data_IF_792535098813
#
_entry.id   IF_792535098813
#
_cell.length_a   1.000
_cell.length_b   1.000
_cell.length_c   1.000
_cell.angle_alpha   90.00
_cell.angle_beta   90.00
_cell.angle_gamma   90.00
#
_symmetry.space_group_name_H-M   'P 1'
#
loop_
_entity.id
_entity.type
_entity.pdbx_description
1 polymer ?
#
# COMPACT_ATOMS: atom_id res chain seq x y z
N UNK A 1 -21.81 21.18 5.92
CA UNK A 1 -20.78 20.52 5.56
C UNK A 1 -20.62 19.34 6.37
N UNK A 2 -20.08 17.60 5.99
CA UNK A 2 -20.56 16.52 6.25
C UNK A 2 -19.41 16.24 7.86
N UNK A 3 -20.26 16.29 9.31
CA UNK A 3 -19.53 16.52 9.84
C UNK A 3 -18.51 15.65 10.20
N UNK A 4 -18.53 14.54 9.60
CA UNK A 4 -17.24 13.33 9.87
C UNK A 4 -15.86 14.26 9.16
N UNK A 5 -15.83 14.98 8.66
CA UNK A 5 -14.83 15.93 8.12
C UNK A 5 -14.02 16.63 9.46
N UNK A 6 -14.36 16.97 10.58
CA UNK A 6 -13.69 17.05 11.47
C UNK A 6 -12.88 16.15 12.55
N UNK A 7 -13.30 14.75 12.05
CA UNK A 7 -12.58 13.40 12.57
C UNK A 7 -10.97 13.09 11.95
N UNK A 8 -10.95 13.72 10.92
CA UNK A 8 -10.21 13.69 9.87
C UNK A 8 -8.72 13.83 10.90
N UNK A 9 -7.96 13.39 11.08
CA UNK A 9 -6.38 13.94 11.22
C UNK A 9 -5.89 15.08 10.23
N UNK A 10 -4.60 15.61 10.89
CA UNK A 10 -3.71 16.38 9.38
C UNK A 10 -2.76 14.66 8.91
N UNK A 11 -2.93 15.20 7.92
CA UNK A 11 -2.07 14.15 6.72
C UNK A 11 -0.73 14.22 7.73
N UNK A 12 0.12 13.00 7.11
CA UNK A 12 1.68 12.17 7.68
C UNK A 12 2.62 13.33 7.26
N UNK A 13 2.60 13.86 5.85
CA UNK A 13 3.19 14.53 5.22
C UNK A 13 3.08 16.12 5.53
N UNK A 14 1.75 16.74 6.36
CA UNK A 14 1.56 18.36 6.18
C UNK A 14 2.11 18.22 8.30
N UNK A 15 2.13 16.73 9.00
CA UNK A 15 2.75 17.10 10.42
C UNK A 15 4.22 17.04 10.44
N UNK A 16 4.89 16.54 9.52
CA UNK A 16 5.93 16.26 9.24
C UNK A 16 6.80 17.42 8.60
N UNK A 17 5.82 17.99 7.95
CA UNK A 17 5.96 19.68 7.29
C UNK A 17 6.33 20.52 8.64
N UNK A 18 4.99 20.48 9.65
CA UNK A 18 5.19 21.10 10.87
C UNK A 18 5.85 21.15 11.78
N UNK A 19 6.57 20.04 12.01
CA UNK A 19 7.46 19.34 12.72
C UNK A 19 9.08 19.78 12.22
N UNK A 20 9.40 20.21 11.04
CA UNK A 20 10.75 20.51 10.45
C UNK A 20 10.65 21.94 10.17
N UNK A 21 9.48 22.55 10.41
CA UNK A 21 9.71 24.11 10.01
C UNK A 21 10.58 24.40 11.33
N UNK A 22 11.61 25.24 10.43
CA UNK A 22 12.19 26.10 11.21
C UNK A 22 13.46 25.46 11.36
N UNK A 23 13.55 24.55 11.36
CA UNK A 23 15.11 23.59 10.96
C UNK A 23 15.99 23.94 9.75
N UNK A 24 17.11 23.95 10.19
CA UNK A 24 18.03 24.76 8.83
C UNK A 24 18.88 23.50 9.03
N UNK A 25 19.35 22.88 7.69
CA UNK A 25 20.20 21.75 7.44
C UNK A 25 21.41 22.28 7.34
N UNK A 26 22.60 21.43 7.06
CA UNK A 26 23.68 21.83 7.41
C UNK A 26 24.31 22.37 5.65
N UNK A 27 25.05 23.36 5.67
CA UNK A 27 25.23 23.90 4.40
C UNK A 27 26.61 22.93 3.50
N UNK A 28 26.56 22.70 2.32
CA UNK A 28 27.45 22.24 1.78
C UNK A 28 26.80 20.22 1.84
N UNK A 29 25.63 20.16 2.24
CA UNK A 29 25.39 18.63 2.08
C UNK A 29 24.03 18.49 1.40
N UNK A 30 24.08 18.06 0.48
CA UNK A 30 22.89 17.96 -0.36
C UNK A 30 21.99 17.37 0.60
N UNK A 31 20.29 17.63 0.15
CA UNK A 31 19.42 16.86 0.61
C UNK A 31 19.14 15.59 0.08
N UNK A 32 18.93 14.57 0.78
CA UNK A 32 18.15 13.05 0.31
C UNK A 32 17.04 13.32 1.15
N UNK A 33 15.82 13.28 0.49
CA UNK A 33 14.77 12.67 1.06
C UNK A 33 14.28 11.34 0.91
N UNK A 34 13.92 10.75 2.05
CA UNK A 34 13.78 9.48 1.85
C UNK A 34 12.25 9.20 2.52
N UNK A 35 11.25 9.92 2.97
CA UNK A 35 10.12 10.22 3.78
C UNK A 35 9.12 9.95 2.69
N UNK A 36 8.80 10.17 1.54
CA UNK A 36 8.06 9.85 0.46
C UNK A 36 8.03 8.40 -0.36
N UNK A 37 7.21 7.87 -0.29
CA UNK A 37 6.90 6.08 -0.90
C UNK A 37 6.65 6.69 -2.39
N UNK A 38 7.40 7.60 -3.11
CA UNK A 38 7.19 7.44 -4.76
C UNK A 38 8.29 7.16 -5.22
N UNK A 39 8.22 6.12 -6.10
CA UNK A 39 9.17 5.34 -7.05
C UNK A 39 9.52 6.17 -7.49
N UNK A 40 11.21 6.26 -8.22
CA UNK A 40 12.10 7.00 -8.69
C UNK A 40 13.05 6.55 -9.88
N UNK A 41 12.91 4.90 -10.21
CA UNK A 41 13.28 4.34 -11.17
C UNK A 41 12.57 4.90 -12.60
N UNK A 42 13.15 5.02 -13.87
CA UNK A 42 12.47 5.35 -15.13
C UNK A 42 11.01 4.84 -15.53
N UNK A 43 10.33 5.28 -15.64
CA UNK A 43 8.97 4.37 -15.98
C UNK A 43 9.76 3.51 -17.58
N UNK A 44 9.18 2.52 -17.64
CA UNK A 44 9.44 2.16 -18.90
C UNK A 44 9.30 2.49 -20.27
N UNK A 45 10.55 2.30 -20.49
CA UNK A 45 10.52 3.43 -22.46
C UNK A 45 9.25 3.14 -23.35
N UNK A 46 8.70 1.38 -23.42
CA UNK A 46 7.87 1.21 -23.73
C UNK A 46 6.42 0.77 -23.53
N UNK A 47 6.36 1.53 -22.29
CA UNK A 47 5.23 2.09 -21.61
C UNK A 47 4.70 3.55 -22.37
N UNK A 48 6.26 4.30 -22.16
CA UNK A 48 5.84 5.73 -22.34
C UNK A 48 5.03 6.06 -23.90
N UNK A 49 6.10 5.34 -24.48
CA UNK A 49 5.46 5.31 -26.14
C UNK A 49 4.50 5.01 -26.26
N UNK A 50 3.91 3.59 -25.71
CA UNK A 50 2.66 3.55 -25.99
C UNK A 50 1.62 4.59 -26.07
N UNK A 51 1.68 4.99 -24.88
CA UNK A 51 0.68 6.01 -24.27
C UNK A 51 1.11 7.26 -25.19
N UNK A 52 2.40 7.82 -25.57
CA UNK A 52 2.92 8.74 -26.83
C UNK A 52 1.88 8.89 -27.94
N UNK A 53 1.82 7.39 -28.33
CA UNK A 53 1.30 6.93 -29.71
C UNK A 53 -0.16 7.18 -29.76
N UNK A 54 -0.99 6.58 -28.81
CA UNK A 54 -2.33 7.02 -28.27
C UNK A 54 -2.63 8.46 -27.69
N UNK A 55 -2.06 9.43 -27.84
CA UNK A 55 -2.81 10.74 -27.13
C UNK A 55 -4.38 11.30 -27.98
N UNK A 56 -4.19 10.56 -29.26
CA UNK A 56 -5.16 11.49 -29.78
C UNK A 56 -6.45 11.05 -29.28
N UNK A 57 -6.66 9.83 -28.86
CA UNK A 57 -8.06 9.07 -28.23
C UNK A 57 -8.08 9.83 -26.89
N UNK A 58 -7.36 11.16 -26.25
CA UNK A 58 -7.56 12.10 -25.35
C UNK A 58 -9.13 12.46 -25.97
N UNK A 59 -9.74 12.78 -27.16
CA UNK A 59 -10.81 13.14 -27.37
C UNK A 59 -12.01 12.39 -27.63
N UNK A 60 -12.07 11.09 -26.88
CA UNK A 60 -12.99 9.82 -26.22
C UNK A 60 -13.02 9.95 -24.49
N UNK A 61 -14.30 9.63 -24.05
CA UNK A 61 -15.01 9.69 -22.99
C UNK A 61 -14.36 8.26 -22.64
N UNK A 62 -13.76 7.27 -21.70
CA UNK A 62 -13.45 6.23 -21.58
C UNK A 62 -15.04 5.66 -20.89
N UNK A 63 -15.39 4.30 -21.01
CA UNK A 63 -16.41 3.83 -20.30
C UNK A 63 -15.71 3.71 -19.04
N UNK A 64 -16.62 3.76 -17.62
CA UNK A 64 -15.97 3.09 -16.23
C UNK A 64 -15.66 2.28 -15.81
N UNK A 65 -16.12 1.20 -17.05
CA UNK A 65 -15.27 -0.12 -16.85
C UNK A 65 -14.26 -0.39 -17.45
N UNK A 66 -13.78 0.50 -18.23
CA UNK A 66 -12.68 0.37 -18.80
C UNK A 66 -12.92 -0.65 -19.99
N UNK A 67 -11.55 -1.05 -21.09
CA UNK A 67 -11.43 -1.76 -22.29
C UNK A 67 -11.89 -3.34 -21.78
N UNK A 68 -12.14 -3.95 -22.55
CA UNK A 68 -12.48 -5.33 -22.14
C UNK A 68 -11.12 -5.72 -22.16
N UNK A 69 -9.78 -5.39 -23.53
CA UNK A 69 -8.57 -5.84 -23.17
C UNK A 69 -7.79 -5.54 -21.97
N UNK A 70 -7.98 -4.62 -21.42
CA UNK A 70 -7.20 -4.29 -19.79
C UNK A 70 -7.64 -4.96 -19.48
N UNK A 71 -8.90 -5.10 -19.16
CA UNK A 71 -9.65 -6.64 -17.95
C UNK A 71 -8.71 -7.94 -18.00
N UNK A 72 -9.32 -8.34 -19.72
CA UNK A 72 -8.68 -9.44 -20.11
C UNK A 72 -6.94 -9.88 -19.58
N UNK A 73 -6.40 -8.78 -19.60
CA UNK A 73 -5.03 -8.51 -19.50
C UNK A 73 -4.35 -8.33 -18.06
N UNK A 74 -5.28 -7.92 -17.04
CA UNK A 74 -5.83 -8.39 -16.00
C UNK A 74 -5.82 -9.70 -15.44
N UNK A 75 -7.21 -10.10 -16.16
CA UNK A 75 -7.26 -11.69 -15.23
C UNK A 75 -6.51 -12.74 -15.57
N UNK A 76 -5.66 -12.23 -16.88
CA UNK A 76 -4.18 -13.21 -17.46
C UNK A 76 -3.36 -13.42 -16.40
N UNK A 77 -3.13 -11.88 -15.94
CA UNK A 77 -1.74 -11.61 -14.98
C UNK A 77 -2.36 -12.35 -13.57
N UNK A 78 -3.36 -12.02 -13.21
CA UNK A 78 -3.79 -12.24 -11.74
C UNK A 78 -3.66 -14.38 -11.97
N UNK A 79 -4.13 -14.68 -12.87
CA UNK A 79 -4.26 -16.25 -13.15
C UNK A 79 -2.79 -16.98 -12.97
N UNK A 80 -1.82 -16.14 -13.62
CA UNK A 80 -0.54 -16.66 -13.83
C UNK A 80 0.44 -16.25 -12.10
N UNK A 81 0.35 -15.48 -12.18
CA UNK A 81 0.85 -14.66 -10.64
C UNK A 81 0.29 -14.80 -9.48
N UNK A 82 -0.78 -15.45 -9.17
CA UNK A 82 -1.37 -16.33 -7.91
C UNK A 82 -1.56 -17.55 -7.98
N UNK A 83 -1.18 -18.01 -9.55
CA UNK A 83 -1.69 -19.53 -9.73
C UNK A 83 -3.43 -19.80 -9.34
N UNK A 84 -4.34 -19.05 -10.07
CA UNK A 84 -5.45 -19.55 -9.70
C UNK A 84 -5.73 -20.52 -10.38
N UNK A 85 -6.98 -21.42 -9.72
CA UNK A 85 -7.55 -22.56 -10.40
C UNK A 85 -8.25 -22.23 -12.03
N UNK A 86 -8.67 -20.95 -11.96
CA UNK A 86 -9.26 -20.35 -13.27
C UNK A 86 -8.76 -18.64 -13.03
N UNK A 87 -8.92 -18.28 -14.65
CA UNK A 87 -8.41 -17.02 -14.69
C UNK A 87 -9.96 -16.05 -13.81
N UNK A 88 -9.62 -14.97 -13.19
CA UNK A 88 -11.27 -14.18 -12.66
C UNK A 88 -11.69 -13.51 -14.20
N UNK A 89 -13.33 -13.34 -14.06
CA UNK A 89 -13.84 -13.39 -15.19
C UNK A 89 -13.93 -11.92 -15.53
N UNK A 90 -13.38 -11.32 -16.81
CA UNK A 90 -12.74 -10.39 -16.77
C UNK A 90 -14.00 -9.20 -17.11
N UNK A 91 -15.02 -9.76 -17.27
CA UNK A 91 -16.28 -8.90 -17.43
C UNK A 91 -17.19 -8.61 -15.87
N UNK A 92 -16.51 -9.30 -14.97
CA UNK A 92 -17.28 -9.59 -13.97
C UNK A 92 -16.46 -9.19 -12.84
N UNK A 93 -15.47 -9.66 -12.80
CA UNK A 93 -14.85 -10.07 -11.36
C UNK A 93 -13.09 -9.40 -11.46
N UNK A 94 -13.23 -8.62 -12.69
CA UNK A 94 -12.30 -7.13 -13.00
C UNK A 94 -12.47 -5.52 -13.29
N UNK A 95 -11.68 -4.80 -12.18
CA UNK A 95 -12.20 -3.94 -12.41
C UNK A 95 -11.18 -2.86 -12.85
N UNK A 96 -10.77 -1.90 -13.71
CA UNK A 96 -9.96 -1.22 -13.58
C UNK A 96 -10.03 0.53 -13.08
N UNK A 97 -9.05 0.92 -12.74
CA UNK A 97 -8.85 2.26 -11.61
C UNK A 97 -8.28 3.27 -11.90
N UNK A 98 -8.49 4.28 -11.51
CA UNK A 98 -7.66 5.56 -11.22
C UNK A 98 -6.73 5.14 -10.20
N UNK A 99 -5.86 4.68 -10.20
CA UNK A 99 -5.10 3.48 -9.15
C UNK A 99 -5.73 3.79 -8.07
N UNK A 100 -5.12 3.14 -7.15
CA UNK A 100 -5.79 2.23 -5.75
C UNK A 100 -6.00 3.48 -4.38
N UNK A 101 -5.25 4.02 -4.67
CA UNK A 101 -5.91 5.20 -3.57
C UNK A 101 -7.27 5.64 -3.52
N UNK A 102 -7.70 6.21 -4.63
CA UNK A 102 -9.08 6.49 -4.18
C UNK A 102 -9.83 5.52 -4.66
N UNK A 103 -9.65 4.29 -5.25
CA UNK A 103 -10.37 2.76 -4.83
C UNK A 103 -10.56 2.43 -3.93
N UNK A 104 -9.24 2.41 -2.89
CA UNK A 104 -9.65 2.00 -1.64
C UNK A 104 -10.18 2.99 -0.90
N UNK A 105 -10.28 4.84 -1.20
CA UNK A 105 -11.25 5.27 -0.58
C UNK A 105 -12.80 4.95 -0.97
N UNK A 106 -13.30 5.28 -2.43
CA UNK A 106 -14.31 5.26 -2.87
C UNK A 106 -15.25 3.60 -2.51
N UNK A 107 -14.28 2.26 -2.50
CA UNK A 107 -14.73 1.55 -1.54
C UNK A 107 -15.36 1.29 -0.38
N UNK A 108 -14.76 1.89 0.94
CA UNK A 108 -15.33 1.62 1.75
C UNK A 108 -16.87 2.61 1.81
N UNK A 109 -16.65 3.78 1.15
CA UNK A 109 -18.10 3.82 0.56
C UNK A 109 -19.16 3.27 -0.14
N UNK A 110 -18.84 2.49 -0.70
CA UNK A 110 -19.72 1.70 -1.40
C UNK A 110 -20.36 0.12 -0.48
N UNK A 111 -18.95 -0.01 0.48
CA UNK A 111 -19.67 -1.06 1.11
C UNK A 111 -20.38 -0.63 2.72
N UNK A 112 -20.58 0.58 3.50
CA UNK A 112 -20.40 0.43 4.93
C UNK A 112 -22.16 0.96 4.44
N UNK A 113 -22.78 0.23 5.25
CA UNK A 113 -24.04 0.92 5.73
C UNK A 113 -23.47 1.86 7.13
N UNK A 114 -24.03 3.25 7.08
CA UNK A 114 -23.58 3.97 8.39
C UNK A 114 -24.64 3.38 9.04
N UNK A 115 -25.92 3.06 9.37
CA UNK A 115 -27.18 2.86 10.01
C UNK A 115 -26.69 1.32 11.04
N UNK A 116 -25.54 0.93 10.92
CA UNK A 116 -25.18 -0.60 11.34
C UNK A 116 -24.49 -0.06 12.56
N UNK A 117 -24.01 0.64 12.88
CA UNK A 117 -22.66 0.81 13.81
C UNK A 117 -21.78 0.69 13.84
N UNK A 118 -21.61 0.60 11.87
CA UNK A 118 -20.17 -0.35 11.42
C UNK A 118 -18.88 -0.14 12.20
N UNK A 119 -18.50 -1.19 12.36
CA UNK A 119 -16.75 -0.89 12.18
C UNK A 119 -15.82 -1.38 10.95
N UNK A 120 -15.01 -0.12 10.53
CA UNK A 120 -13.98 -1.03 9.49
C UNK A 120 -12.18 -1.31 10.47
N UNK A 121 -12.22 -2.30 10.16
CA UNK A 121 -10.99 -2.93 11.00
C UNK A 121 -9.56 -2.93 10.29
N UNK A 122 -8.67 -2.58 10.82
CA UNK A 122 -7.18 -2.35 9.79
C UNK A 122 -5.87 -2.58 10.74
N UNK A 123 -5.04 -3.10 9.88
CA UNK A 123 -3.69 -2.82 10.84
C UNK A 123 -3.29 -1.12 11.08
N UNK A 124 -2.41 -0.85 12.21
CA UNK A 124 -1.42 -0.49 12.92
C UNK A 124 -0.57 -0.21 12.90
N UNK A 125 0.62 0.07 11.80
CA UNK A 125 0.01 1.39 11.44
C UNK A 125 -0.43 0.99 10.21
N UNK A 126 -0.48 1.88 9.77
CA UNK A 126 -1.51 2.08 8.05
C UNK A 126 -1.52 2.98 7.25
N UNK A 127 -1.79 2.54 6.01
CA UNK A 127 -2.11 3.81 5.29
C UNK A 127 -3.53 4.89 5.24
N UNK A 128 -3.54 6.03 5.52
CA UNK A 128 -4.52 6.77 5.85
C UNK A 128 -5.46 7.28 5.47
N UNK A 129 -5.45 6.80 4.08
CA UNK A 129 -6.79 6.14 3.00
C UNK A 129 -7.47 5.39 3.70
N UNK A 130 -7.22 4.46 4.62
CA UNK A 130 -7.81 3.56 4.95
C UNK A 130 -9.10 4.12 6.21
N UNK A 131 -8.52 4.47 7.14
CA UNK A 131 -9.26 5.59 8.25
C UNK A 131 -9.88 6.61 7.68
N UNK A 132 -9.43 7.39 7.29
CA UNK A 132 -9.97 8.84 6.35
C UNK A 132 -11.66 8.09 5.17
N UNK A 133 -11.35 6.99 4.71
CA UNK A 133 -12.64 6.14 3.90
C UNK A 133 -13.31 5.81 5.22
N UNK A 134 -13.39 4.94 5.91
CA UNK A 134 -14.48 4.85 6.87
C UNK A 134 -14.84 5.49 7.80
N UNK A 135 -13.89 6.46 8.14
CA UNK A 135 -14.43 7.66 8.86
C UNK A 135 -15.92 8.39 8.16
N UNK A 136 -15.01 8.83 6.77
CA UNK A 136 -16.06 9.65 5.76
C UNK A 136 -17.70 8.95 5.50
N UNK A 137 -17.39 7.49 5.35
CA UNK A 137 -18.27 6.70 5.17
C UNK A 137 -19.41 6.20 6.50
N UNK A 138 -19.32 6.82 7.77
CA UNK A 138 -19.88 7.09 8.51
C UNK A 138 -19.23 5.38 10.12
N UNK A 139 -18.18 5.05 9.75
CA UNK A 139 -18.08 3.88 10.15
C UNK A 139 -16.91 4.79 11.53
N UNK A 140 -17.02 3.58 12.61
CA UNK A 140 -15.91 4.00 13.72
C UNK A 140 -14.84 2.84 12.77
N UNK A 141 -13.51 3.03 13.04
CA UNK A 141 -12.51 2.47 13.17
C UNK A 141 -12.06 1.04 14.15
N UNK A 142 -11.79 -0.16 14.13
CA UNK A 142 -10.72 -0.80 14.86
C UNK A 142 -9.30 -1.16 14.53
N UNK A 143 -8.31 -0.50 15.09
CA UNK A 143 -6.95 -0.38 14.94
C UNK A 143 -6.71 -2.07 15.26
N UNK A 144 -5.93 -2.39 14.79
CA UNK A 144 -4.71 -3.76 15.17
C UNK A 144 -3.28 -3.48 15.49
N UNK A 145 -2.97 -3.26 16.37
CA UNK A 145 -1.50 -3.43 16.52
C UNK A 145 -0.88 -4.16 16.26
N UNK A 146 0.36 -3.21 15.36
CA UNK A 146 1.37 -4.17 14.42
C UNK A 146 2.47 -4.27 15.14
N UNK A 147 3.31 -4.86 15.88
CA UNK A 147 4.33 -4.71 17.00
C UNK A 147 5.80 -5.45 16.79
N UNK A 148 6.40 -5.32 17.20
CA UNK A 148 7.73 -6.32 17.09
C UNK A 148 7.30 -7.94 17.66
N UNK A 149 6.52 -7.72 18.30
CA UNK A 149 6.27 -9.14 18.96
C UNK A 149 5.68 -9.89 18.40
N UNK A 150 5.11 -9.22 17.39
CA UNK A 150 3.80 -9.98 16.36
C UNK A 150 4.67 -10.26 14.92
N UNK A 151 5.89 -10.00 14.49
CA UNK A 151 6.69 -9.56 13.66
C UNK A 151 6.30 -8.15 12.31
N UNK A 152 5.55 -7.46 13.06
CA UNK A 152 4.73 -6.28 12.66
C UNK A 152 3.82 -6.95 11.62
N UNK A 153 3.16 -7.74 11.79
CA UNK A 153 1.84 -8.14 11.13
C UNK A 153 0.94 -8.19 12.06
N UNK A 154 -0.70 -8.08 11.81
CA UNK A 154 -1.89 -8.23 13.07
C UNK A 154 -1.84 -8.89 13.35
N UNK A 155 -2.30 -9.21 14.89
CA UNK A 155 -2.64 -10.79 15.77
C UNK A 155 -4.34 -10.91 15.36
N UNK A 156 -4.75 -10.74 14.40
CA UNK A 156 -6.25 -11.40 14.00
C UNK A 156 -7.16 -12.29 14.93
N UNK A 157 -6.25 -12.67 15.70
CA UNK A 157 -6.78 -14.19 16.76
C UNK A 157 -7.12 -13.09 17.81
N UNK A 158 -6.29 -12.10 18.13
CA UNK A 158 -6.42 -11.37 19.78
C UNK A 158 -7.83 -10.64 19.19
N UNK A 159 -8.55 -10.57 18.52
CA UNK A 159 -9.64 -9.47 17.71
C UNK A 159 -10.57 -10.12 18.47
N UNK A 160 -11.52 -9.62 19.44
CA UNK A 160 -13.15 -9.68 20.14
C UNK A 160 -14.22 -10.14 19.59
N UNK A 161 -14.54 -11.07 19.72
CA UNK A 161 -15.75 -11.75 18.97
C UNK A 161 -16.70 -10.62 18.46
N UNK A 162 -17.12 -9.61 19.29
CA UNK A 162 -17.90 -8.62 19.53
C UNK A 162 -17.39 -7.28 18.20
N UNK A 163 -16.11 -7.47 17.96
CA UNK A 163 -15.80 -6.42 16.94
C UNK A 163 -15.88 -7.15 15.52
N UNK A 164 -15.92 -8.34 15.36
CA UNK A 164 -15.94 -8.53 14.26
C UNK A 164 -17.80 -9.23 13.94
N UNK A 165 -18.59 -9.28 14.91
CA UNK A 165 -19.59 -9.03 14.55
C UNK A 165 -20.55 -7.37 14.60
N UNK A 166 -19.75 -6.37 14.16
CA UNK A 166 -19.67 -5.41 13.82
C UNK A 166 -18.99 -5.03 12.66
N UNK A 167 -18.11 -5.34 12.26
CA UNK A 167 -17.15 -5.82 10.98
C UNK A 167 -18.31 -5.55 9.74
N UNK A 168 -17.81 -4.65 9.04
CA UNK A 168 -18.46 -4.63 7.94
C UNK A 168 -17.38 -5.17 6.47
N UNK A 169 -16.17 -4.27 6.98
CA UNK A 169 -15.08 -4.12 6.48
C UNK A 169 -13.85 -4.33 6.94
N UNK A 170 -12.86 -5.41 6.75
CA UNK A 170 -11.41 -5.59 6.69
C UNK A 170 -10.26 -4.93 6.06
N UNK A 171 -9.99 -3.97 5.88
CA UNK A 171 -8.64 -4.01 5.24
C UNK A 171 -7.12 -3.96 5.80
N UNK A 172 -6.59 -5.23 4.70
CA UNK A 172 -5.45 -5.71 4.73
C UNK A 172 -4.73 -4.89 4.13
N UNK A 173 -3.32 -4.71 4.48
CA UNK A 173 -2.15 -4.23 3.27
C UNK A 173 -0.92 -5.41 3.22
N UNK A 174 -1.04 -5.95 2.71
CA UNK A 174 -0.04 -7.43 2.52
C UNK A 174 0.73 -7.01 1.01
N UNK A 175 1.88 -6.72 0.99
CA UNK A 175 2.77 -6.55 2.12
C UNK A 175 2.59 -4.75 2.39
N UNK A 176 3.05 -5.12 3.74
CA UNK A 176 2.51 -3.86 4.47
C UNK A 176 3.13 -2.44 4.35
N UNK A 177 2.50 -1.35 4.50
CA UNK A 177 3.17 -0.40 4.39
C UNK A 177 2.88 0.51 6.12
N UNK A 178 3.81 1.05 6.77
CA UNK A 178 5.36 0.67 6.61
C UNK A 178 6.19 -0.40 7.02
N UNK A 179 5.62 -1.19 7.72
CA UNK A 179 6.04 -2.43 8.27
C UNK A 179 6.92 -3.49 7.00
N UNK A 180 6.31 -3.66 5.45
CA UNK A 180 7.05 -4.64 4.85
C UNK A 180 6.81 -6.07 5.09
N UNK A 181 5.44 -6.26 6.54
CA UNK A 181 5.03 -7.73 6.74
C UNK A 181 4.25 -8.05 5.22
N UNK A 182 4.40 -9.36 5.53
CA UNK A 182 3.69 -9.86 4.58
C UNK A 182 3.00 -11.47 5.45
N UNK A 183 1.52 -11.07 4.52
CA UNK A 183 0.40 -12.17 5.64
C UNK A 183 -0.11 -13.45 4.91
N UNK A 184 0.97 -14.40 5.84
CA UNK A 184 0.65 -15.79 5.27
C UNK A 184 -0.47 -16.48 4.86
N UNK A 185 -0.57 -17.23 3.76
CA UNK A 185 -1.66 -17.55 3.12
C UNK A 185 -2.50 -18.34 4.06
N UNK A 186 -1.89 -18.65 5.00
CA UNK A 186 -2.55 -19.98 6.37
C UNK A 186 -3.62 -18.35 6.96
N UNK A 187 -2.87 -17.46 7.06
CA UNK A 187 -3.93 -16.36 7.88
C UNK A 187 -4.92 -15.60 7.24
N UNK A 188 -4.36 -15.91 5.88
CA UNK A 188 -5.87 -15.18 4.95
C UNK A 188 -6.49 -15.80 5.00
N UNK A 189 -6.56 -17.45 4.73
CA UNK A 189 -7.48 -18.59 4.77
C UNK A 189 -8.30 -18.57 5.91
N UNK A 190 -7.43 -17.94 7.46
CA UNK A 190 -8.30 -17.91 8.42
C UNK A 190 -9.32 -16.93 8.47
N UNK A 191 -8.64 -15.58 7.32
CA UNK A 191 -9.39 -14.61 7.41
C UNK A 191 -11.01 -14.26 6.37
N UNK A 192 -10.60 -15.42 5.60
CA UNK A 192 -11.86 -15.68 4.43
C UNK A 192 -12.46 -16.30 5.49
N UNK A 193 -12.59 -17.63 6.66
CA UNK A 193 -13.37 -18.07 7.11
C UNK A 193 -13.98 -17.68 8.11
N UNK A 194 -13.29 -15.75 8.97
CA UNK A 194 -13.90 -15.25 9.83
C UNK A 194 -14.87 -14.17 9.45
N UNK A 195 -14.98 -14.11 7.28
CA UNK A 195 -15.48 -13.36 6.75
C UNK A 195 -17.16 -13.56 6.55
N UNK A 196 -16.78 -14.71 6.43
CA UNK A 196 -17.84 -16.34 6.41
C UNK A 196 -18.63 -16.63 7.17
N UNK A 197 -18.17 -16.27 8.68
CA UNK A 197 -18.70 -16.11 9.95
C UNK A 197 -19.35 -15.26 10.06
N UNK A 198 -18.93 -14.01 10.15
CA UNK A 198 -19.18 -12.95 10.20
C UNK A 198 -20.19 -11.60 9.47
N UNK A 199 -20.10 -11.81 7.93
CA UNK A 199 -20.64 -11.32 6.94
C UNK A 199 -20.10 -9.80 6.91
N UNK A 200 -18.49 -9.74 6.88
CA UNK A 200 -17.41 -8.55 6.35
C UNK A 200 -16.77 -9.02 5.28
N UNK A 201 -16.98 -8.10 4.11
CA UNK A 201 -15.81 -7.94 3.09
C UNK A 201 -14.17 -7.53 3.72
N UNK A 202 -13.52 -8.47 2.79
CA UNK A 202 -12.24 -8.41 2.53
C UNK A 202 -11.56 -7.52 1.97
N UNK A 203 -10.90 -5.90 1.98
CA UNK A 203 -10.23 -5.25 1.39
C UNK A 203 -8.70 -5.52 1.52
N UNK A 204 -8.06 -6.42 0.32
CA UNK A 204 -6.93 -6.65 0.34
C UNK A 204 -5.84 -5.51 -0.26
N UNK A 205 -5.13 -4.16 0.17
CA UNK A 205 -4.13 -3.64 -0.41
C UNK A 205 -2.58 -4.79 -0.76
N UNK A 206 -2.25 -4.76 -2.14
CA UNK A 206 -1.66 -6.08 -2.45
C UNK A 206 -0.45 -4.75 -3.33
N UNK A 207 -0.78 -3.86 -3.15
CA UNK A 207 0.07 -2.39 -4.16
C UNK A 207 1.39 -2.72 -4.53
N UNK A 208 2.45 -3.59 -3.14
CA UNK A 208 3.66 -3.70 -2.93
C UNK A 208 4.20 -5.46 -3.52
N UNK A 209 3.36 -6.32 -3.72
CA UNK A 209 2.72 -7.52 -4.07
C UNK A 209 4.39 -7.88 -5.04
N UNK A 210 4.61 -7.04 -6.14
CA UNK A 210 5.47 -7.16 -6.95
C UNK A 210 7.07 -6.44 -6.39
N UNK A 211 7.22 -6.39 -5.16
CA UNK A 211 8.71 -5.98 -4.77
C UNK A 211 9.09 -6.77 -3.58
N UNK A 212 9.47 -7.74 -4.14
CA UNK A 212 10.51 -8.85 -3.09
C UNK A 212 11.36 -8.97 -3.30
N UNK A 213 12.45 -9.58 -2.43
CA UNK A 213 13.99 -10.48 -2.54
C UNK A 213 13.86 -11.90 -3.12
N UNK A 214 12.79 -12.36 -3.08
CA UNK A 214 12.62 -13.61 -3.72
C UNK A 214 12.02 -14.11 -4.46
N UNK A 215 12.42 -14.37 -5.83
CA UNK A 215 11.64 -15.04 -6.91
C UNK A 215 11.02 -16.41 -6.71
N UNK A 216 11.39 -17.27 -5.75
CA UNK A 216 10.48 -18.45 -5.85
C UNK A 216 10.06 -18.14 -4.96
N UNK A 217 9.91 -17.57 -3.88
CA UNK A 217 9.02 -16.98 -2.64
C UNK A 217 7.96 -15.81 -2.75
N UNK A 218 7.68 -15.46 -3.34
CA UNK A 218 6.94 -13.89 -3.72
C UNK A 218 5.78 -14.16 -2.52
N UNK A 219 5.38 -12.64 -2.69
CA UNK A 219 4.23 -12.51 -1.58
C UNK A 219 3.26 -13.05 -1.86
N UNK A 220 2.35 -13.75 -0.76
CA UNK A 220 0.75 -14.66 -1.51
C UNK A 220 0.00 -13.21 -1.61
N UNK A 221 -1.56 -13.96 -2.10
CA UNK A 221 -2.39 -12.54 -2.22
C UNK A 221 -3.66 -13.64 -1.85
N UNK A 222 -4.76 -12.58 -1.22
CA UNK A 222 -5.74 -12.99 -1.20
C UNK A 222 -6.71 -13.99 -2.15
N UNK A 223 -6.87 -13.61 -3.63
CA UNK A 223 -7.14 -14.62 -4.28
C UNK A 223 -6.70 -15.96 -4.32
N UNK A 224 -5.21 -16.19 -4.25
CA UNK A 224 -4.51 -17.27 -4.00
C UNK A 224 -4.87 -17.96 -2.73
N UNK A 225 -5.35 -17.24 -1.99
CA UNK A 225 -5.82 -17.96 -0.87
C UNK A 225 -7.12 -18.84 -0.83
N UNK A 226 -7.84 -17.69 -1.68
CA UNK A 226 -9.54 -18.21 -2.19
C UNK A 226 -9.01 -19.81 -3.21
N UNK A 227 -8.34 -19.17 -3.93
CA UNK A 227 -8.13 -20.30 -5.05
C UNK A 227 -7.84 -22.11 -4.43
N UNK A 228 -6.73 -21.49 -3.40
CA UNK A 228 -6.53 -22.80 -2.21
C UNK A 228 -7.26 -23.54 -1.27
N UNK A 229 -8.46 -23.01 -0.92
CA UNK A 229 -9.61 -22.94 -0.61
C UNK A 229 -10.63 -23.65 -1.49
N UNK A 230 -10.68 -23.83 -2.84
CA UNK A 230 -11.59 -24.12 -4.26
C UNK A 230 -12.75 -23.14 -4.21
N UNK A 231 -12.45 -21.25 -4.02
CA UNK A 231 -13.20 -21.00 -3.93
C UNK A 231 -13.03 -19.92 -5.37
N UNK A 232 -13.26 -20.35 -6.18
CA UNK A 232 -12.70 -19.65 -7.23
C UNK A 232 -14.06 -18.27 -7.96
N UNK A 233 -14.94 -18.29 -6.74
CA UNK A 233 -16.15 -16.97 -6.71
C UNK A 233 -15.56 -15.89 -6.28
N UNK A 234 -14.27 -16.18 -5.57
CA UNK A 234 -14.02 -15.12 -4.65
C UNK A 234 -14.70 -14.47 -3.17
N UNK A 235 -15.55 -15.46 -2.99
CA UNK A 235 -16.97 -14.54 -2.48
C UNK A 235 -16.21 -13.67 -1.41
N UNK A 236 -16.63 -12.39 -0.81
CA UNK A 236 -16.06 -11.30 0.00
C UNK A 236 -15.01 -10.87 0.22
N UNK A 237 -14.53 -11.10 -1.08
CA UNK A 237 -13.16 -11.35 -1.46
C UNK A 237 -12.49 -9.91 -2.43
N UNK A 238 -11.74 -9.10 -2.16
CA UNK A 238 -11.93 -8.00 -2.85
C UNK A 238 -10.21 -7.69 -2.79
N UNK A 239 -9.17 -7.48 -3.78
CA UNK A 239 -7.98 -7.37 -4.44
C UNK A 239 -7.68 -5.56 -4.65
N UNK A 240 -6.77 -5.29 -4.94
CA UNK A 240 -6.50 -3.69 -4.96
C UNK A 240 -5.01 -4.08 -5.09
N UNK A 241 -4.47 -3.47 -6.73
CA UNK A 241 -3.25 -3.79 -7.17
C UNK A 241 -2.76 -2.73 -8.04
N UNK A 242 -1.50 -2.17 -8.42
CA UNK A 242 -1.77 -1.41 -9.13
C UNK A 242 -0.07 -0.86 -9.78
N UNK A 243 0.01 -0.10 -10.78
CA UNK A 243 1.44 -0.25 -11.76
C UNK A 243 2.06 0.78 -11.01
N UNK A 244 1.72 1.72 -9.92
CA UNK A 244 2.62 2.84 -9.38
C UNK A 244 3.86 2.24 -8.92
N UNK A 245 3.52 1.28 -8.18
CA UNK A 245 4.48 0.37 -7.52
C UNK A 245 5.53 -0.55 -8.25
N UNK A 246 4.32 -1.60 -8.77
CA UNK A 246 5.28 -2.67 -9.81
C UNK A 246 5.87 -2.01 -10.72
N UNK A 247 5.52 -1.02 -11.89
CA UNK A 247 6.05 -0.28 -12.93
C UNK A 247 6.72 0.70 -12.66
N UNK A 248 6.74 1.32 -11.75
CA UNK A 248 7.55 2.71 -11.45
C UNK A 248 6.50 4.14 -11.99
N UNK A 249 4.84 3.75 -12.31
CA UNK A 249 4.31 4.55 -13.09
C UNK A 249 3.41 5.31 -12.37
N UNK A 250 3.83 6.00 -10.87
CA UNK A 250 2.79 6.30 -10.09
C UNK A 250 1.74 7.58 -10.55
N UNK A 251 2.48 8.63 -11.95
CA UNK A 251 1.92 9.35 -12.11
C UNK A 251 0.59 9.18 -13.19
N UNK A 252 1.17 7.83 -13.96
CA UNK A 252 -0.32 7.07 -15.18
C UNK A 252 -1.72 7.00 -14.41
N UNK A 253 -1.86 6.86 -12.92
CA UNK A 253 -2.89 6.58 -12.20
C UNK A 253 -3.52 5.67 -12.69
N UNK A 254 -3.03 3.84 -12.71
CA UNK A 254 -3.19 3.29 -13.05
C UNK A 254 -3.33 1.84 -11.77
N UNK A 255 -4.32 1.40 -11.66
CA UNK A 255 -4.49 0.16 -11.10
C UNK A 255 -5.70 -0.84 -11.38
N UNK A 256 -6.06 -1.68 -10.71
CA UNK A 256 -7.44 -2.28 -10.56
C UNK A 256 -7.83 -3.00 -9.49
N UNK A 257 -9.06 -3.12 -9.37
CA UNK A 257 -9.53 -3.80 -8.26
C UNK A 257 -10.20 -5.06 -8.72
N UNK A 258 -10.03 -6.43 -8.41
CA UNK A 258 -10.47 -8.12 -8.67
C UNK A 258 -11.30 -8.54 -7.82
N UNK A 259 -11.92 -9.53 -7.77
CA UNK A 259 -12.78 -10.32 -6.62
C UNK A 259 -14.11 -10.47 -6.29
N UNK A 260 -14.66 -11.05 -5.95
CA UNK A 260 -16.35 -11.02 -5.52
C UNK A 260 -17.05 -10.19 -6.98
N UNK A 261 -17.73 -10.70 -7.82
CA UNK A 261 -18.54 -10.57 -8.82
C UNK A 261 -19.52 -9.47 -8.59
N UNK A 262 -20.27 -9.86 -7.11
CA UNK A 262 -21.34 -9.34 -7.12
C UNK A 262 -20.81 -7.82 -6.29
N UNK A 263 -20.11 -7.43 -5.49
CA UNK A 263 -19.21 -6.57 -4.94
C UNK A 263 -18.87 -5.70 -6.12
N UNK A 264 -17.88 -6.66 -7.19
CA UNK A 264 -17.44 -5.47 -7.90
C UNK A 264 -18.59 -4.59 -9.02
N UNK A 265 -19.94 -5.26 -8.96
CA UNK A 265 -20.75 -4.99 -9.65
C UNK A 265 -21.55 -3.49 -9.05
N UNK A 266 -21.70 -3.47 -7.75
CA UNK A 266 -21.96 -2.35 -6.96
C UNK A 266 -20.75 -1.58 -7.31
N UNK A 267 -19.61 -1.57 -6.54
CA UNK A 267 -18.20 -0.82 -6.86
C UNK A 267 -18.64 -0.28 -8.43
N UNK A 268 -18.61 -1.06 -9.54
CA UNK A 268 -19.13 -0.21 -10.86
C UNK A 268 -20.23 0.86 -10.83
N UNK A 269 -21.31 0.38 -10.12
CA UNK A 269 -22.41 1.22 -10.51
C UNK A 269 -21.94 2.81 -9.27
N UNK A 270 -21.27 2.46 -8.19
CA UNK A 270 -21.19 3.50 -7.63
C UNK A 270 -20.23 4.55 -8.29
N UNK A 271 -19.14 4.15 -8.98
CA UNK A 271 -18.11 4.49 -9.82
C UNK A 271 -18.85 5.63 -10.74
N UNK A 272 -19.14 4.84 -11.36
CA UNK A 272 -20.24 5.36 -12.66
C UNK A 272 -20.98 6.70 -12.33
N UNK A 273 -21.49 6.64 -11.28
CA UNK A 273 -21.73 8.63 -10.52
C UNK A 273 -20.84 8.90 -9.97
N UNK A 274 -20.03 8.40 -9.87
CA UNK A 274 -18.67 9.11 -8.58
C UNK A 274 -17.55 9.65 -9.77
N UNK A 275 -18.10 9.19 -11.33
CA UNK A 275 -17.28 9.68 -12.01
C UNK A 275 -15.29 9.60 -12.53
N UNK A 276 -15.66 8.74 -12.16
CA UNK A 276 -13.76 7.87 -12.29
C UNK A 276 -13.60 6.90 -13.40
N UNK A 277 -13.25 7.53 -14.12
CA UNK A 277 -12.86 6.66 -15.34
C UNK A 277 -11.52 6.94 -16.35
N UNK A 278 -10.33 5.91 -16.09
CA UNK A 278 -9.27 5.58 -16.81
C UNK A 278 -9.30 6.01 -18.23
N UNK A 279 -8.15 7.32 -18.54
CA UNK A 279 -8.02 7.94 -19.91
C UNK A 279 -7.93 6.43 -20.96
N UNK A 280 -7.94 6.17 -21.94
CA UNK A 280 -8.28 5.78 -23.06
C UNK A 280 -6.53 5.53 -23.14
N UNK A 281 -5.55 6.65 -23.78
CA UNK A 281 -4.00 6.42 -23.82
C UNK A 281 -3.56 5.42 -22.15
N UNK A 282 -3.89 5.81 -21.18
CA UNK A 282 -3.51 5.45 -20.23
C UNK A 282 -3.91 3.67 -19.99
N UNK A 283 -5.42 3.09 -20.45
CA UNK A 283 -5.29 1.93 -20.74
C UNK A 283 -4.87 0.87 -21.35
N UNK A 284 -4.11 2.07 -22.66
CA UNK A 284 -3.12 0.91 -23.51
C UNK A 284 -2.18 0.72 -23.08
N UNK A 285 -1.16 1.99 -22.65
CA UNK A 285 -0.36 1.65 -21.89
C UNK A 285 -0.38 0.59 -20.24
N UNK A 286 -1.96 0.35 -20.04
CA UNK A 286 -1.95 -0.14 -18.47
C UNK A 286 -1.73 -1.97 -19.31
N UNK A 287 -2.06 -1.74 -20.35
CA UNK A 287 -2.04 -3.50 -20.80
C UNK A 287 -0.87 -3.87 -21.41
N UNK A 288 -0.13 -2.83 -21.79
CA UNK A 288 1.58 -3.05 -22.24
C UNK A 288 2.64 -3.68 -20.65
N UNK A 289 2.30 -2.64 -19.85
CA UNK A 289 2.51 -3.26 -18.48
C UNK A 289 2.55 -4.30 -17.36
N UNK A 290 0.94 -4.84 -17.91
CA UNK A 290 0.25 -5.66 -17.20
C UNK A 290 1.38 -6.88 -18.05
N UNK A 291 1.65 -6.77 -19.32
CA UNK A 291 1.78 -7.73 -19.93
C UNK A 291 3.34 -8.13 -20.23
N UNK A 292 4.35 -7.71 -19.55
CA UNK A 292 5.32 -7.49 -19.36
C UNK A 292 5.67 -7.47 -17.95
N UNK A 293 6.78 -8.33 -17.76
CA UNK A 293 7.19 -9.07 -16.33
C UNK A 293 8.97 -8.75 -16.59
N UNK A 294 9.56 -8.59 -17.88
CA UNK A 294 11.04 -8.27 -17.57
C UNK A 294 11.31 -6.79 -16.55
N UNK A 295 10.62 -6.04 -16.94
CA UNK A 295 10.94 -4.45 -16.32
C UNK A 295 10.44 -4.85 -14.77
N UNK A 296 9.79 -5.76 -14.42
CA UNK A 296 8.93 -6.16 -13.08
C UNK A 296 10.17 -6.80 -12.23
N UNK A 297 11.49 -7.71 -12.94
CA UNK A 297 12.04 -8.32 -12.38
C UNK A 297 13.31 -7.26 -12.52
N UNK A 298 13.47 -6.32 -13.44
CA UNK A 298 14.55 -5.70 -13.13
C UNK A 298 14.69 -4.14 -11.53
N UNK A 299 13.27 -4.30 -11.95
CA UNK A 299 12.91 -3.30 -10.92
C UNK A 299 12.92 -3.94 -9.21
N UNK A 300 12.70 -5.42 -9.41
CA UNK A 300 12.74 -5.79 -8.30
C UNK A 300 14.50 -5.89 -7.33
N UNK A 301 15.37 -6.32 -8.68
CA UNK A 301 16.50 -6.39 -8.88
C UNK A 301 17.22 -5.12 -8.59
N UNK A 302 16.75 -3.91 -8.66
CA UNK A 302 17.40 -2.56 -8.36
C UNK A 302 17.03 -1.95 -7.02
N UNK A 303 15.97 -2.29 -6.25
CA UNK A 303 15.36 -2.23 -4.73
C UNK A 303 16.17 -3.40 -4.10
N UNK A 304 16.43 -5.07 -4.79
CA UNK A 304 17.22 -5.32 -3.80
C UNK A 304 18.79 -4.94 -3.55
N UNK A 305 19.15 -4.56 -4.43
CA UNK A 305 20.57 -3.57 -4.36
C UNK A 305 20.75 -2.39 -3.46
N UNK A 306 19.62 -2.22 -3.47
CA UNK A 306 19.96 -0.90 -2.34
C UNK A 306 19.31 -1.18 -0.98
N UNK A 307 18.56 -2.59 -0.95
CA UNK A 307 18.31 -3.17 0.74
C UNK A 307 19.83 -3.34 1.20
N UNK A 308 20.45 -3.93 0.34
CA UNK A 308 21.93 -4.88 0.47
C UNK A 308 22.41 -3.93 0.92
N UNK A 309 22.83 -2.63 -0.30
CA UNK A 309 23.47 -1.66 0.33
C UNK A 309 23.83 -0.63 1.68
N UNK A 310 22.11 -0.44 2.05
CA UNK A 310 21.95 0.17 2.97
C UNK A 310 21.86 -1.02 4.23
N UNK A 311 21.55 -1.64 4.32
CA UNK A 311 21.45 -2.90 5.14
C UNK A 311 23.33 -3.16 5.98
N UNK A 312 23.95 -3.33 5.14
CA UNK A 312 25.67 -3.43 4.85
C UNK A 312 26.22 -2.00 5.87
N UNK A 313 25.94 -0.76 5.83
CA UNK A 313 25.31 0.51 6.81
C UNK A 313 25.05 0.32 7.78
N UNK A 314 24.32 0.23 7.95
CA UNK A 314 23.09 0.34 9.16
C UNK A 314 22.91 -0.74 10.13
N UNK A 315 23.37 -2.19 9.81
CA UNK A 315 23.36 -3.53 10.53
C UNK A 315 23.97 -3.32 11.72
N UNK A 316 23.91 -3.36 12.55
CA UNK A 316 24.59 -3.14 13.98
C UNK A 316 24.90 -2.07 14.39
N UNK A 317 24.29 -0.82 13.61
CA UNK A 317 24.31 0.72 14.03
C UNK A 317 22.78 1.13 14.58
N UNK A 318 22.02 0.33 14.02
CA UNK A 318 20.32 0.49 13.81
C UNK A 318 19.87 -1.05 14.32
N UNK A 319 18.90 -0.85 15.15
CA UNK A 319 17.91 -1.90 14.90
C UNK A 319 17.09 -1.89 13.85
N UNK A 320 17.54 -2.26 12.96
CA UNK A 320 16.81 -2.60 10.97
C UNK A 320 17.18 -3.89 10.91
N UNK A 321 15.77 -4.84 9.86
CA UNK A 321 15.88 -5.82 9.26
C UNK A 321 15.32 -5.36 7.81
N UNK A 322 15.83 -6.60 6.77
CA UNK A 322 14.86 -6.23 5.39
C UNK A 322 13.68 -6.95 5.80
N UNK A 323 12.99 -6.15 5.41
CA UNK A 323 11.33 -6.10 5.48
C UNK A 323 11.14 -7.66 4.44
N UNK A 324 9.81 -8.16 4.62
CA UNK A 324 9.52 -9.46 3.78
C UNK A 324 9.10 -8.87 2.50
N UNK A 325 8.79 -7.78 2.20
CA UNK A 325 8.53 -6.88 0.62
C UNK A 325 8.50 -5.74 0.75
N UNK A 326 7.98 -4.83 -0.28
CA UNK A 326 8.12 -3.51 -0.06
C UNK A 326 9.21 -2.58 -0.49
N UNK A 327 9.31 -1.45 -0.03
CA UNK A 327 10.83 -0.69 -0.28
C UNK A 327 11.06 0.38 0.90
N UNK A 328 10.10 -0.36 1.99
CA UNK A 328 10.71 0.69 3.21
C UNK A 328 11.24 -0.43 4.43
N UNK A 329 11.92 0.17 5.04
CA UNK A 329 12.67 0.26 6.26
C UNK A 329 11.75 0.93 7.58
N UNK A 330 11.97 -0.12 8.54
CA UNK A 330 10.84 0.27 9.26
C UNK A 330 11.68 0.13 10.95
N UNK A 331 12.92 0.91 11.03
CA UNK A 331 13.66 1.07 12.04
C UNK A 331 13.18 0.96 13.73
N UNK A 332 14.15 0.42 14.78
CA UNK A 332 13.56 1.64 15.39
C UNK A 332 14.60 2.13 16.06
N UNK A 333 14.30 3.71 16.63
CA UNK A 333 15.01 4.65 17.14
C UNK A 333 15.42 4.89 18.29
N UNK A 334 17.01 5.25 18.39
CA UNK A 334 17.39 4.82 19.71
C UNK A 334 17.07 6.16 20.78
N UNK A 335 16.39 7.20 20.50
CA UNK A 335 15.66 8.01 20.60
C UNK A 335 14.17 8.54 20.01
N UNK A 336 13.46 9.05 20.90
CA UNK A 336 11.95 9.53 19.98
C UNK A 336 12.18 10.24 19.00
N UNK A 337 11.06 9.42 17.94
CA UNK A 337 10.90 9.55 16.41
C UNK A 337 10.91 11.24 16.07
N UNK A 338 10.18 11.55 16.67
CA UNK A 338 10.30 13.13 16.27
C UNK A 338 11.64 13.71 16.36
N UNK A 339 12.23 13.63 17.42
CA UNK A 339 13.55 14.20 17.74
C UNK A 339 14.91 13.57 17.14
N UNK A 340 14.66 12.36 16.48
CA UNK A 340 15.39 11.68 15.82
C UNK A 340 15.60 12.14 14.48
N UNK A 341 14.21 12.47 13.36
CA UNK A 341 13.95 12.85 12.62
C UNK A 341 14.15 14.74 12.59
N UNK A 342 13.91 15.35 13.29
CA UNK A 342 14.66 16.65 13.30
C UNK A 342 16.16 17.04 13.53
N UNK A 343 16.52 16.44 14.30
CA UNK A 343 18.20 15.79 14.22
C UNK A 343 19.40 15.74 13.10
N UNK A 344 18.34 14.17 12.20
CA UNK A 344 18.93 13.97 11.14
C UNK A 344 18.31 14.73 10.15
N UNK A 345 17.57 15.82 9.88
CA UNK A 345 17.63 16.97 9.14
C UNK A 345 18.89 17.88 9.46
N UNK A 346 18.58 18.45 10.64
CA UNK A 346 19.09 19.48 10.94
C UNK A 346 20.77 19.54 11.00
N UNK A 347 21.26 18.04 10.93
CA UNK A 347 22.35 17.92 11.32
C UNK A 347 23.43 16.71 10.01
N UNK A 348 22.54 16.25 9.51
CA UNK A 348 22.27 15.42 8.46
C UNK A 348 21.80 15.69 6.98
N UNK A 349 20.96 16.41 6.95
CA UNK A 349 20.29 16.88 5.93
C UNK A 349 19.82 15.52 4.97
N UNK A 350 19.28 15.10 5.81
CA UNK A 350 18.57 13.64 5.81
C UNK A 350 16.96 13.49 6.08
N UNK A 351 16.06 13.28 5.40
CA UNK A 351 14.61 13.35 5.62
C UNK A 351 13.98 12.19 5.77
N UNK A 352 13.54 11.57 6.80
CA UNK A 352 12.43 10.49 7.24
C UNK A 352 10.99 10.98 7.82
N UNK A 353 10.43 9.70 7.97
CA UNK A 353 8.99 10.11 8.25
C UNK A 353 8.98 9.45 9.77
N UNK A 354 8.42 9.94 10.87
CA UNK A 354 8.33 9.33 12.17
C UNK A 354 7.40 8.87 11.93
N UNK A 355 7.72 7.50 12.90
CA UNK A 355 6.38 6.16 12.88
C UNK A 355 5.04 6.37 13.26
N UNK A 356 5.33 7.50 14.63
CA UNK A 356 3.94 7.93 15.01
C UNK A 356 2.97 8.52 14.48
N UNK A 357 3.41 9.08 13.24
CA UNK A 357 2.65 9.54 12.35
C UNK A 357 1.79 8.76 11.34
N UNK A 358 2.38 7.79 11.52
CA UNK A 358 2.01 6.90 10.29
C UNK A 358 0.92 5.40 10.82
N UNK A 359 0.71 5.90 12.71
CA UNK A 359 0.11 4.84 13.43
C UNK A 359 -1.13 5.80 13.98
N UNK A 360 -1.98 4.97 15.34
CA UNK A 360 -2.65 5.87 16.32
C UNK A 360 -2.07 5.14 17.44
N UNK A 361 -2.64 6.19 18.57
CA UNK A 361 -2.35 5.47 19.71
C UNK A 361 -3.28 4.86 20.35
N UNK A 362 -3.61 3.41 20.74
CA UNK A 362 -4.48 2.72 20.88
C UNK A 362 -5.17 2.93 22.37
N UNK A 363 -6.32 2.37 22.73
CA UNK A 363 -6.90 2.40 23.87
C UNK A 363 -5.98 2.31 24.91
N UNK A 364 -4.87 1.47 25.09
CA UNK A 364 -4.02 1.31 26.04
C UNK A 364 -2.46 2.13 26.29
N UNK A 365 -2.87 3.61 25.13
CA UNK A 365 -2.08 4.30 25.47
C UNK A 365 -0.76 4.33 24.84
N UNK A 366 -0.39 3.19 23.58
CA UNK A 366 0.62 2.82 23.25
C UNK A 366 0.31 3.16 21.75
N UNK A 367 1.35 3.54 21.31
CA UNK A 367 1.66 3.79 19.44
C UNK A 367 2.64 3.07 18.74
N UNK A 368 2.15 1.98 18.13
CA UNK A 368 2.98 0.97 18.08
C UNK A 368 3.86 1.75 17.04
N UNK A 369 3.90 2.88 16.33
CA UNK A 369 4.80 3.51 15.21
C UNK A 369 5.94 4.88 16.03
N UNK A 370 5.34 4.66 17.71
CA UNK A 370 6.64 5.58 18.81
C UNK A 370 8.14 4.79 18.29
N UNK A 371 8.90 5.77 18.66
CA UNK A 371 10.45 5.41 18.34
C UNK A 371 10.83 4.19 17.10
N UNK A 372 10.11 4.66 15.97
CA UNK A 372 10.44 4.00 14.71
C UNK A 372 10.46 5.40 13.50
N UNK A 373 11.05 5.02 12.45
CA UNK A 373 11.04 5.97 11.51
C UNK A 373 10.66 4.92 10.46
N UNK A 374 10.16 5.44 9.25
CA UNK A 374 9.92 4.82 7.85
C UNK A 374 10.71 5.48 6.85
N UNK A 375 11.99 4.55 6.37
CA UNK A 375 12.91 5.06 5.49
C UNK A 375 12.23 4.52 3.99
N UNK A 376 12.03 5.39 3.29
CA UNK A 376 11.82 4.62 1.93
C UNK A 376 12.76 4.57 0.72
N UNK A 377 13.21 3.44 0.50
CA UNK A 377 14.45 3.50 -0.51
C UNK A 377 14.32 3.64 -2.06
N UNK A 378 13.55 4.88 -2.10
CA UNK A 378 12.73 5.31 -3.23
C UNK A 378 14.07 5.63 -4.18
N UNK A 379 15.17 6.57 -3.80
CA UNK A 379 16.48 7.59 -4.64
C UNK A 379 16.88 6.45 -5.12
N UNK A 380 17.89 7.16 -5.88
CA UNK A 380 19.27 6.47 -6.74
C UNK A 380 20.01 5.61 -5.75
N UNK A 381 20.65 4.25 -6.03
CA UNK A 381 21.25 3.92 -5.29
C UNK A 381 22.31 4.86 -4.18
N UNK A 382 23.42 5.08 -5.15
CA UNK A 382 24.48 6.19 -4.10
C UNK A 382 24.06 7.16 -3.40
N UNK A 383 22.42 8.04 -3.71
CA UNK A 383 21.72 8.64 -2.54
C UNK A 383 21.50 7.75 -1.28
N UNK A 384 20.59 6.45 -1.63
CA UNK A 384 20.59 5.78 -0.52
C UNK A 384 21.42 5.46 0.43
N UNK A 385 22.55 5.36 -0.28
CA UNK A 385 23.81 4.38 0.33
C UNK A 385 24.65 5.95 1.29
N UNK A 386 24.45 6.63 0.68
CA UNK A 386 25.29 8.06 1.15
C UNK A 386 24.29 8.34 2.52
N UNK A 387 22.58 8.47 2.23
CA UNK A 387 21.88 8.90 3.66
C UNK A 387 21.69 7.50 4.49
N UNK A 388 22.60 6.31 4.71
CA UNK A 388 22.65 5.47 4.90
C UNK A 388 24.08 5.75 5.91
N UNK A 389 25.27 6.05 5.32
CA UNK A 389 25.93 6.79 6.09
C UNK A 389 26.08 7.70 7.26
N UNK A 390 25.16 9.14 6.66
CA UNK A 390 24.85 9.78 7.35
C UNK A 390 24.23 9.76 8.54
N UNK A 391 22.75 8.58 7.80
CA UNK A 391 22.59 7.75 9.37
C UNK A 391 23.37 7.67 10.61
N UNK A 392 24.43 6.59 10.03
CA UNK A 392 24.98 5.79 10.85
C UNK A 392 25.92 7.01 11.73
N UNK A 393 26.24 8.15 11.15
CA UNK A 393 27.03 9.40 11.30
C UNK A 393 26.25 10.25 12.63
N UNK A 394 25.40 9.84 12.59
CA UNK A 394 24.34 10.70 13.41
C UNK A 394 24.25 9.77 14.89
N UNK A 395 23.73 8.93 14.25
CA UNK A 395 24.39 7.59 15.26
C UNK A 395 25.41 7.35 16.60
N UNK A 396 26.54 7.91 15.60
CA UNK A 396 27.96 7.73 16.19
C UNK A 396 28.12 9.21 17.17
N UNK A 397 27.82 10.07 17.18
CA UNK A 397 27.80 11.64 17.58
C UNK A 397 26.67 11.36 18.23
N UNK A 398 26.05 10.69 19.07
CA UNK A 398 24.89 11.00 20.12
C UNK A 398 24.57 10.07 20.83
#
# INVERSE_FOLDING_TARGET
MNPHLRQLQPYPFEKLRRLLAGVTPPRGLAAIDLSVGEPKHPAPAFVRQVLADNLEQLAVYPATKGSAELRAGISAWLLRRFVLNAAPDPEREVLPVNGTREALFAFAQCVIDPRAEALVVMPNPFYQIYEGAALLAGAATHLLPCTAATGFAPDYAAVPAAVWQRCQLLYICSPGNPTGAVTPVATLKQLIALADAHDFIIASDECYSEIHGDEDSPPPGLLQACAELGRDDFRRCVVFHSLSKRSNLPGLRSGFVAGDADILEQFLRYRTYHGCAMSLPSQLASVAAWADEAHVRENRRLYCEKFDAVLEILTGHLDVARPGAGFYLWPRTPIDDETFTRRLLAEQHVTVVPGRYLARTGADGVNPGAHRVRIALVAPLTQCREAAIRIRRLLESG
#
